data_IF_005323239791
#
_entry.id   IF_005323239791
#
_cell.length_a   1.000
_cell.length_b   1.000
_cell.length_c   1.000
_cell.angle_alpha   90.00
_cell.angle_beta   90.00
_cell.angle_gamma   90.00
#
_symmetry.space_group_name_H-M   'P 1'
#
loop_
_entity.id
_entity.type
_entity.pdbx_description
1 polymer ?
#
# COMPACT_ATOMS: atom_id res chain seq x y z
N UNK A 1 -10.65 -0.23 15.72
CA UNK A 1 -10.39 -0.60 16.53
C UNK A 1 -8.48 -0.57 16.19
N UNK A 2 -7.42 0.36 17.03
CA UNK A 2 -6.15 0.52 16.52
C UNK A 2 -5.37 -0.46 17.41
N UNK A 3 -4.58 -1.22 16.45
CA UNK A 3 -3.59 -2.51 17.41
C UNK A 3 -2.51 -1.74 17.81
N UNK A 4 -1.98 -1.29 19.09
CA UNK A 4 -0.62 -0.56 20.37
C UNK A 4 0.57 -1.61 19.54
N UNK A 5 0.33 -2.82 19.83
CA UNK A 5 1.51 -3.82 19.57
C UNK A 5 1.21 -5.21 19.76
N UNK A 6 2.33 -5.46 20.17
CA UNK A 6 2.03 -7.15 20.88
C UNK A 6 2.78 -7.47 21.80
N UNK A 7 1.69 -8.56 22.59
CA UNK A 7 2.09 -9.19 23.76
C UNK A 7 2.85 -10.25 23.60
N UNK A 8 4.27 -10.89 24.39
CA UNK A 8 4.51 -12.33 24.18
C UNK A 8 4.62 -12.56 25.87
N UNK A 9 4.15 -14.08 25.10
CA UNK A 9 5.27 -15.05 26.34
C UNK A 9 6.01 -15.83 26.04
N UNK A 10 7.12 -15.91 26.92
CA UNK A 10 8.53 -16.80 27.13
C UNK A 10 9.06 -16.21 25.39
N UNK A 11 9.05 -15.11 24.72
CA UNK A 11 9.16 -14.94 23.81
C UNK A 11 8.41 -15.22 22.02
N UNK A 12 7.34 -15.84 22.49
CA UNK A 12 6.50 -15.93 21.20
C UNK A 12 5.47 -15.34 22.04
N UNK A 13 4.38 -14.97 20.48
CA UNK A 13 3.78 -14.07 20.57
C UNK A 13 2.26 -14.81 21.19
N UNK A 14 1.67 -14.02 21.88
CA UNK A 14 0.49 -14.51 23.16
C UNK A 14 -0.30 -13.22 22.88
N UNK A 15 -0.70 -12.36 21.99
CA UNK A 15 -1.90 -11.06 22.34
C UNK A 15 -1.23 -10.20 21.49
N UNK A 16 -2.84 -9.47 20.90
CA UNK A 16 -2.55 -8.30 20.61
C UNK A 16 -3.07 -6.64 21.51
N UNK A 17 -2.21 -5.82 21.83
CA UNK A 17 -2.13 -5.66 22.34
C UNK A 17 -3.44 -3.87 21.24
N UNK A 18 -4.93 -3.48 21.60
CA UNK A 18 -5.82 -2.80 21.14
C UNK A 18 -5.83 -1.26 21.92
N UNK A 19 -6.50 -0.45 21.21
CA UNK A 19 -6.54 0.54 22.06
C UNK A 19 -8.31 0.32 23.18
N UNK A 20 -8.93 -0.98 23.20
CA UNK A 20 -9.80 -1.69 23.94
C UNK A 20 -9.46 -2.69 24.35
N UNK A 21 -8.60 -2.92 24.63
CA UNK A 21 -7.72 -4.11 25.40
C UNK A 21 -7.01 -5.33 24.65
N UNK A 22 -6.53 -5.94 25.22
CA UNK A 22 -6.19 -7.08 25.02
C UNK A 22 -6.59 -8.19 24.24
N UNK A 23 -5.97 -8.72 22.98
CA UNK A 23 -6.64 -10.27 22.41
C UNK A 23 -6.20 -11.16 22.10
N UNK A 24 -6.31 -12.45 23.18
CA UNK A 24 -5.38 -13.22 22.91
C UNK A 24 -5.40 -14.14 21.96
N UNK A 25 -4.26 -14.36 21.12
CA UNK A 25 -3.56 -14.89 19.88
C UNK A 25 -2.56 -15.67 19.74
N UNK A 26 -1.85 -16.35 18.89
CA UNK A 26 -0.71 -17.09 18.73
C UNK A 26 -0.05 -16.62 17.48
N UNK A 27 -1.11 -16.31 16.50
CA UNK A 27 -0.74 -16.09 15.07
C UNK A 27 -1.17 -14.47 14.66
N UNK A 28 -0.41 -13.19 14.34
CA UNK A 28 -0.95 -12.18 13.09
C UNK A 28 -0.35 -11.79 12.13
N UNK A 29 -1.62 -11.47 11.68
CA UNK A 29 -1.31 -11.44 10.11
C UNK A 29 -1.25 -9.56 10.11
N UNK A 30 0.02 -8.97 9.87
CA UNK A 30 0.03 -7.53 9.64
C UNK A 30 -0.32 -7.09 8.19
N UNK A 31 -1.47 -6.80 8.14
CA UNK A 31 -2.04 -6.94 6.62
C UNK A 31 -2.42 -5.12 6.74
N UNK A 32 -1.83 -4.41 7.35
CA UNK A 32 -2.13 -2.85 7.72
C UNK A 32 -1.71 -1.92 6.42
N UNK A 33 -1.46 -2.58 5.50
CA UNK A 33 -1.02 -1.35 4.02
C UNK A 33 0.09 -0.41 4.28
N UNK A 34 -0.55 0.92 3.85
CA UNK A 34 0.50 1.89 4.64
C UNK A 34 1.10 1.83 5.59
N UNK A 35 0.29 1.85 6.98
CA UNK A 35 0.83 1.38 8.50
C UNK A 35 2.00 0.26 8.40
N UNK A 36 2.31 -0.43 7.82
CA UNK A 36 2.72 -1.41 7.99
C UNK A 36 4.39 -1.71 8.42
N UNK A 37 5.19 -0.68 7.16
CA UNK A 37 6.06 -0.39 7.69
C UNK A 37 6.37 0.48 9.16
N UNK A 38 5.34 1.47 9.61
CA UNK A 38 5.53 1.87 11.18
C UNK A 38 5.41 0.90 12.02
N UNK A 39 4.20 0.22 11.77
CA UNK A 39 4.15 -1.26 12.54
C UNK A 39 5.47 -2.29 12.93
N UNK A 40 5.77 -2.35 11.96
CA UNK A 40 7.00 -3.63 11.58
C UNK A 40 8.43 -2.22 12.17
N UNK A 41 8.45 -1.47 12.44
CA UNK A 41 9.47 -0.87 12.87
C UNK A 41 9.45 -0.51 14.30
N UNK A 42 8.48 -0.41 14.99
CA UNK A 42 8.01 -0.74 16.18
C UNK A 42 8.33 -2.37 17.19
N UNK A 43 8.72 -3.17 16.09
CA UNK A 43 9.25 -4.45 16.43
C UNK A 43 10.55 -4.55 16.51
N UNK A 44 11.07 -3.42 15.81
CA UNK A 44 12.79 -3.55 15.34
C UNK A 44 12.77 -3.92 13.67
N UNK A 45 11.72 -4.68 13.35
CA UNK A 45 11.66 -5.20 11.75
C UNK A 45 11.75 -3.71 10.75
N UNK A 46 12.90 -4.26 9.81
CA UNK A 46 12.95 -3.72 8.49
C UNK A 46 11.96 -3.89 7.51
N UNK A 47 10.94 -3.14 7.26
CA UNK A 47 10.09 -3.39 6.09
C UNK A 47 9.98 -2.54 4.93
N UNK A 48 11.05 -2.61 3.65
CA UNK A 48 10.80 -1.57 3.00
C UNK A 48 10.20 -1.71 1.66
N UNK A 49 9.10 -0.86 2.22
CA UNK A 49 7.63 -0.42 1.16
C UNK A 49 8.15 1.07 1.16
N UNK A 50 7.25 1.48 -0.15
CA UNK A 50 7.15 3.04 0.07
C UNK A 50 6.01 3.20 -0.83
N UNK A 51 5.21 4.42 -0.86
CA UNK A 51 3.93 4.94 -1.12
C UNK A 51 4.21 5.54 -2.49
N UNK A 52 3.04 5.74 -3.41
CA UNK A 52 2.68 6.45 -4.42
C UNK A 52 1.32 6.87 -4.14
N UNK A 53 0.53 8.23 -4.08
CA UNK A 53 -0.43 8.65 -4.19
C UNK A 53 -0.78 9.04 -5.28
N UNK A 54 -2.29 8.51 -5.72
CA UNK A 54 -2.82 8.56 -7.02
C UNK A 54 -4.09 9.23 -6.49
N UNK A 55 -4.36 10.19 -7.80
CA UNK A 55 -5.70 11.15 -7.76
C UNK A 55 -6.56 10.63 -8.58
N UNK A 56 -8.10 10.61 -8.11
CA UNK A 56 -8.95 9.67 -8.79
C UNK A 56 -10.52 10.43 -8.98
N UNK A 57 -11.05 10.48 -10.66
CA UNK A 57 -12.23 11.17 -10.59
C UNK A 57 -13.25 9.96 -10.93
N UNK A 58 -14.70 10.39 -10.53
CA UNK A 58 -15.78 9.62 -11.16
C UNK A 58 -16.68 10.35 -12.38
N UNK A 59 -16.49 10.25 -13.26
CA UNK A 59 -17.29 11.11 -14.40
C UNK A 59 -18.83 10.35 -14.39
N UNK A 60 -19.74 11.10 -14.27
CA UNK A 60 -20.81 10.60 -14.32
C UNK A 60 -21.62 9.75 -15.41
N UNK A 61 -22.43 9.08 -15.17
CA UNK A 61 -23.00 8.30 -16.34
C UNK A 61 -23.10 8.75 -17.60
N UNK A 62 -22.55 7.78 -18.42
CA UNK A 62 -22.56 8.17 -19.83
C UNK A 62 -22.79 6.39 -20.67
N UNK A 63 -23.60 6.60 -22.09
CA UNK A 63 -23.58 5.36 -22.62
C UNK A 63 -22.33 5.19 -23.37
N UNK A 64 -20.94 4.56 -22.56
CA UNK A 64 -19.89 4.84 -22.91
C UNK A 64 -19.93 3.27 -23.05
N UNK A 65 -18.13 2.69 -23.79
CA UNK A 65 -17.74 1.16 -23.52
C UNK A 65 -18.20 0.77 -22.40
N UNK A 66 -18.56 -0.70 -22.19
CA UNK A 66 -18.68 -1.61 -21.03
C UNK A 66 -16.79 -1.70 -20.66
N UNK A 67 -16.14 -1.70 -21.20
CA UNK A 67 -14.74 -2.62 -21.01
C UNK A 67 -13.94 -1.17 -19.76
N UNK A 68 -12.69 -1.93 -18.95
CA UNK A 68 -11.73 -1.03 -18.65
C UNK A 68 -10.61 -0.97 -19.42
N UNK A 69 -10.27 0.88 -19.65
CA UNK A 69 -8.86 0.65 -20.61
C UNK A 69 -7.78 1.45 -19.81
N UNK A 70 -6.69 1.61 -20.28
CA UNK A 70 -5.64 1.74 -19.73
C UNK A 70 -4.83 1.98 -21.40
N UNK A 71 -4.66 3.51 -21.16
CA UNK A 71 -3.97 4.02 -22.12
C UNK A 71 -2.90 5.42 -21.89
N UNK A 72 -2.16 6.21 -22.58
CA UNK A 72 -1.32 7.18 -22.46
C UNK A 72 -1.63 8.17 -21.75
N UNK A 73 -0.98 8.49 -20.30
CA UNK A 73 -1.91 9.31 -19.47
C UNK A 73 -3.36 9.63 -18.50
N UNK A 74 -3.66 8.17 -19.01
CA UNK A 74 -5.33 7.81 -18.41
C UNK A 74 -5.18 6.60 -18.66
N UNK A 75 -6.26 5.72 -17.02
CA UNK A 75 -6.88 4.81 -17.15
C UNK A 75 -8.40 5.11 -17.01
N UNK A 76 -9.35 3.97 -17.21
CA UNK A 76 -10.74 4.24 -16.97
C UNK A 76 -11.61 3.06 -16.70
N UNK A 77 -12.48 2.89 -15.68
CA UNK A 77 -13.15 1.59 -15.69
C UNK A 77 -14.75 1.89 -15.35
N UNK A 78 -15.23 1.71 -16.64
CA UNK A 78 -17.05 1.68 -16.38
C UNK A 78 -17.44 0.93 -14.81
N UNK A 79 -18.43 1.85 -13.93
CA UNK A 79 -19.29 1.14 -13.12
C UNK A 79 -19.98 0.52 -12.97
N UNK A 80 -20.74 -0.17 -12.61
CA UNK A 80 -22.34 -1.15 -12.42
C UNK A 80 -23.39 -0.46 -12.12
N UNK A 81 -22.88 1.47 -11.88
CA UNK A 81 -24.43 2.35 -11.98
C UNK A 81 -23.83 3.21 -13.58
N UNK A 82 -23.07 2.69 -14.08
CA UNK A 82 -22.74 3.59 -15.54
C UNK A 82 -21.94 4.44 -15.46
N UNK A 83 -21.79 5.22 -13.93
CA UNK A 83 -20.22 6.14 -14.20
C UNK A 83 -19.56 5.32 -14.50
N UNK A 84 -18.57 6.38 -14.37
CA UNK A 84 -17.06 5.80 -15.11
C UNK A 84 -15.83 6.47 -13.69
N UNK A 85 -15.04 5.39 -13.60
CA UNK A 85 -13.86 5.93 -12.59
C UNK A 85 -12.64 6.53 -13.60
N UNK A 86 -11.87 7.10 -13.10
CA UNK A 86 -10.44 7.87 -13.99
C UNK A 86 -9.79 8.11 -13.34
N UNK A 87 -8.54 7.87 -13.43
CA UNK A 87 -7.09 7.80 -12.43
C UNK A 87 -5.77 8.54 -13.86
N UNK A 88 -4.84 8.75 -13.55
CA UNK A 88 -3.97 8.94 -14.27
C UNK A 88 -2.82 7.76 -13.60
N UNK A 89 -2.53 6.93 -14.88
CA UNK A 89 -1.06 6.36 -14.54
C UNK A 89 -0.29 6.27 -13.82
N UNK A 90 0.02 7.71 -13.51
CA UNK A 90 1.36 8.16 -12.68
C UNK A 90 0.76 8.89 -10.94
N UNK A 91 1.61 8.43 -10.41
CA UNK A 91 1.43 8.37 -9.14
C UNK A 91 2.44 9.37 -7.76
N UNK A 92 1.90 9.99 -6.89
CA UNK A 92 3.01 10.98 -6.61
C UNK A 92 3.76 10.53 -5.55
N UNK A 93 5.04 9.94 -5.17
CA UNK A 93 5.83 9.36 -4.05
C UNK A 93 6.57 10.53 -3.49
N UNK A 94 6.25 10.55 -2.30
CA UNK A 94 6.50 11.75 -1.21
C UNK A 94 8.06 11.52 -0.84
N UNK A 95 9.29 12.15 -1.11
CA UNK A 95 10.40 11.87 -0.24
C UNK A 95 10.35 12.45 1.01
N UNK A 96 10.77 10.95 1.49
CA UNK A 96 10.38 11.00 3.01
C UNK A 96 11.35 10.81 3.41
N UNK A 97 12.24 11.07 5.25
CA UNK A 97 13.16 9.91 5.70
C UNK A 97 13.21 8.59 5.40
N UNK A 98 11.86 7.70 5.66
CA UNK A 98 12.12 6.54 5.62
C UNK A 98 12.35 6.04 3.79
N UNK A 99 12.05 6.95 3.37
CA UNK A 99 11.77 6.21 1.71
C UNK A 99 13.65 6.49 1.21
N UNK A 100 14.60 7.39 2.19
CA UNK A 100 16.05 8.07 2.04
C UNK A 100 16.51 6.43 2.78
N UNK A 101 16.04 6.59 3.84
CA UNK A 101 16.79 5.42 4.40
C UNK A 101 16.51 3.82 3.76
N UNK A 102 15.44 3.43 3.04
CA UNK A 102 15.93 2.85 2.08
C UNK A 102 16.02 2.74 0.76
N UNK A 103 16.96 3.55 0.40
CA UNK A 103 17.05 4.33 -1.06
C UNK A 103 17.72 2.91 -1.96
N UNK A 104 18.77 2.44 -1.37
CA UNK A 104 19.33 1.64 -2.32
C UNK A 104 18.69 0.68 -2.50
N UNK A 105 17.81 -0.09 -1.53
CA UNK A 105 17.13 -1.08 -2.16
C UNK A 105 15.92 -0.35 -2.96
N UNK A 106 15.38 0.65 -2.85
CA UNK A 106 14.03 0.89 -3.52
C UNK A 106 14.94 1.17 -4.83
N UNK A 107 16.09 1.34 -5.71
CA UNK A 107 16.91 1.75 -6.93
C UNK A 107 15.98 1.17 -8.18
N UNK A 108 15.87 -0.33 -7.94
CA UNK A 108 15.52 -0.83 -8.83
C UNK A 108 13.76 -0.45 -9.00
N UNK A 109 13.11 -0.55 -8.03
CA UNK A 109 11.99 0.58 -8.91
C UNK A 109 11.80 1.70 -8.86
N UNK A 110 12.62 2.11 -8.10
CA UNK A 110 12.54 4.08 -8.86
C UNK A 110 13.07 3.69 -10.23
N UNK A 111 13.85 3.03 -10.96
CA UNK A 111 14.24 3.32 -12.19
C UNK A 111 13.31 2.40 -12.95
N UNK A 112 12.36 1.74 -12.36
CA UNK A 112 11.40 0.72 -13.80
C UNK A 112 10.03 1.17 -13.25
N UNK A 113 9.95 2.24 -12.46
CA UNK A 113 8.61 2.85 -12.33
C UNK A 113 8.78 4.49 -12.50
N UNK A 114 10.13 4.61 -13.59
CA UNK A 114 10.08 5.86 -13.69
C UNK A 114 9.32 6.92 -14.84
N UNK A 115 8.62 7.84 -14.17
CA UNK A 115 7.96 8.13 -15.67
C UNK A 115 5.81 7.90 -14.88
N UNK A 116 6.05 6.40 -14.18
CA UNK A 116 4.86 6.06 -13.62
C UNK A 116 4.64 6.15 -11.72
N UNK A 117 5.31 6.93 -10.85
CA UNK A 117 5.83 7.59 -9.94
C UNK A 117 6.84 9.12 -10.18
N UNK A 118 5.89 9.66 -9.99
CA UNK A 118 7.09 11.46 -9.27
C UNK A 118 7.38 11.42 -8.16
N UNK A 119 8.26 11.25 -7.57
CA UNK A 119 8.88 11.66 -6.73
C UNK A 119 9.07 13.51 -6.52
N UNK A 120 8.04 13.67 -5.09
CA UNK A 120 7.92 15.02 -4.98
C UNK A 120 8.08 15.44 -4.08
N UNK A 121 9.20 16.23 -3.36
CA UNK A 121 9.62 17.00 -2.12
C UNK A 121 8.62 17.70 -1.69
N UNK A 122 7.80 17.11 -0.30
CA UNK A 122 6.48 17.71 0.35
C UNK A 122 7.19 18.18 1.68
N UNK A 123 7.45 18.91 2.18
CA UNK A 123 7.87 19.05 3.49
C UNK A 123 6.92 18.71 4.71
N UNK A 124 5.72 18.96 4.68
CA UNK A 124 4.75 18.41 5.40
C UNK A 124 4.64 16.99 5.86
N UNK A 125 4.61 16.06 4.70
CA UNK A 125 5.09 14.70 4.62
C UNK A 125 6.37 14.40 5.14
N UNK A 126 7.33 14.84 4.59
CA UNK A 126 8.34 14.63 5.02
C UNK A 126 9.13 15.18 6.39
N UNK A 127 8.41 16.07 7.44
CA UNK A 127 8.61 16.58 8.77
C UNK A 127 7.21 15.35 9.41
N UNK A 128 6.12 14.98 8.77
CA UNK A 128 5.27 14.17 9.46
C UNK A 128 6.08 12.39 9.59
N UNK A 129 6.77 12.34 8.88
CA UNK A 129 7.39 11.11 8.84
C UNK A 129 8.90 11.18 9.48
N UNK A 130 9.13 12.27 10.10
CA UNK A 130 10.52 12.36 10.54
C UNK A 130 10.20 12.54 12.00
N UNK A 131 9.05 13.07 12.07
CA UNK A 131 8.61 13.23 13.90
C UNK A 131 7.86 11.64 14.33
N UNK A 132 7.39 10.85 12.87
CA UNK A 132 6.94 9.58 13.32
C UNK A 132 7.55 8.30 14.60
N UNK A 133 6.96 8.48 15.94
CA UNK A 133 8.12 7.57 16.66
C UNK A 133 8.06 6.08 16.36
N UNK A 134 9.30 5.96 16.29
CA UNK A 134 9.61 4.41 16.07
C UNK A 134 9.34 2.83 17.43
N UNK A 135 8.86 3.75 18.05
CA UNK A 135 8.40 2.64 19.48
C UNK A 135 7.74 3.94 20.18
N UNK A 136 6.64 3.18 20.98
CA UNK A 136 5.36 3.88 22.01
C UNK A 136 5.20 2.71 22.77
N UNK A 137 4.61 3.50 24.24
CA UNK A 137 4.19 2.50 24.99
C UNK A 137 2.99 1.97 24.59
N UNK A 138 2.55 0.74 25.46
CA UNK A 138 0.93 -0.14 25.14
C UNK A 138 -0.12 0.54 25.70
N UNK A 139 0.04 0.79 26.52
CA UNK A 139 -0.55 1.65 27.86
C UNK A 139 -1.25 2.85 27.28
N UNK A 140 -0.36 3.79 26.18
CA UNK A 140 -0.76 4.94 25.69
C UNK A 140 -1.26 4.52 23.94
N UNK A 141 -1.79 5.87 23.36
CA UNK A 141 -2.12 6.10 22.77
C UNK A 141 -0.78 5.80 21.50
N UNK A 142 -1.82 5.25 20.46
CA UNK A 142 -0.59 4.84 19.28
C UNK A 142 -0.83 5.80 18.07
N UNK A 143 0.63 6.10 17.30
CA UNK A 143 0.33 6.73 15.83
C UNK A 143 -0.79 6.22 15.18
N UNK A 144 -1.36 5.41 15.05
CA UNK A 144 -2.49 4.65 14.33
C UNK A 144 -3.75 5.46 15.07
N UNK A 145 -3.88 5.54 16.38
CA UNK A 145 -4.97 6.14 16.64
C UNK A 145 -5.35 7.59 16.43
N UNK A 146 -3.68 8.54 16.47
CA UNK A 146 -3.74 9.97 16.13
C UNK A 146 -4.38 10.16 14.54
N UNK A 147 -3.88 9.11 13.93
CA UNK A 147 -4.20 9.14 12.34
C UNK A 147 -4.56 7.85 11.62
N UNK A 148 -5.94 7.51 12.05
CA UNK A 148 -6.50 6.57 11.20
C UNK A 148 -6.71 6.45 10.34
N UNK A 149 -7.00 7.31 9.39
CA UNK A 149 -7.23 7.88 8.22
C UNK A 149 -6.08 8.06 7.33
N UNK A 150 -5.15 7.84 6.17
CA UNK A 150 -4.52 8.40 5.61
C UNK A 150 -5.08 9.08 4.31
N UNK A 151 -5.43 10.38 3.90
CA UNK A 151 -6.04 10.77 3.12
C UNK A 151 -5.20 11.58 2.33
N UNK A 152 -4.09 11.33 1.20
CA UNK A 152 -3.11 12.42 0.47
C UNK A 152 -4.11 13.50 0.07
N UNK A 153 -3.16 14.65 -0.08
CA UNK A 153 -4.22 15.26 -1.35
C UNK A 153 -4.30 15.23 -2.46
N UNK A 154 -5.41 15.42 -2.96
CA UNK A 154 -5.95 15.92 -4.31
C UNK A 154 -5.72 16.33 -5.42
N UNK A 155 -4.29 15.86 -6.12
CA UNK A 155 -4.01 16.92 -7.17
C UNK A 155 -5.24 17.75 -8.29
N UNK A 156 -5.61 18.33 -8.25
CA UNK A 156 -7.31 18.91 -8.73
C UNK A 156 -6.80 19.17 -10.43
N UNK A 157 -5.85 20.09 -10.17
CA UNK A 157 -4.69 20.52 -11.83
C UNK A 157 -4.36 19.45 -12.96
N UNK A 158 -4.03 18.47 -11.78
CA UNK A 158 -3.33 16.98 -12.93
C UNK A 158 -4.52 16.17 -13.25
N UNK A 159 -5.48 15.87 -12.62
CA UNK A 159 -7.02 15.02 -12.51
C UNK A 159 -7.49 16.17 -13.50
N UNK A 160 -7.87 16.87 -13.38
CA UNK A 160 -8.18 18.00 -14.75
C UNK A 160 -7.90 17.46 -16.25
N UNK A 161 -6.13 17.45 -16.12
CA UNK A 161 -5.67 17.53 -17.25
C UNK A 161 -5.87 15.67 -17.38
N UNK A 162 -6.19 14.91 -16.79
CA UNK A 162 -6.09 13.51 -17.26
C UNK A 162 -7.99 13.54 -18.04
N UNK A 163 -8.72 14.19 -17.19
CA UNK A 163 -10.14 13.80 -17.51
C UNK A 163 -10.36 14.32 -18.88
N UNK A 164 -9.51 15.63 -19.36
CA UNK A 164 -9.46 16.40 -20.83
C UNK A 164 -8.77 15.40 -21.90
N UNK A 165 -7.68 14.75 -21.43
CA UNK A 165 -6.96 13.89 -22.24
C UNK A 165 -7.47 12.38 -22.35
N UNK A 166 -8.25 12.16 -22.13
CA UNK A 166 -9.78 11.04 -21.95
C UNK A 166 -10.89 11.20 -22.59
N UNK A 167 -10.55 12.82 -22.83
CA UNK A 167 -12.15 13.05 -23.49
C UNK A 167 -12.15 13.49 -24.99
N UNK A 168 -10.44 13.87 -25.07
CA UNK A 168 -9.95 14.23 -26.39
C UNK A 168 -9.64 12.92 -27.30
N UNK A 169 -9.21 11.57 -26.33
CA UNK A 169 -9.51 10.47 -26.97
C UNK A 169 -10.45 9.75 -27.27
N UNK A 170 -11.56 9.78 -26.38
CA UNK A 170 -12.83 9.45 -26.14
C UNK A 170 -13.59 10.64 -26.31
N UNK A 171 -14.44 11.33 -27.74
CA UNK A 171 -15.31 12.07 -27.48
C UNK A 171 -16.62 11.76 -27.14
N UNK A 172 -17.04 10.15 -26.60
CA UNK A 172 -18.17 9.85 -25.82
C UNK A 172 -17.93 10.57 -24.49
N UNK A 173 -17.21 11.08 -24.05
CA UNK A 173 -16.92 11.54 -22.57
C UNK A 173 -17.00 12.96 -22.34
N UNK A 174 -16.96 13.76 -23.79
CA UNK A 174 -16.95 15.14 -23.59
C UNK A 174 -17.72 16.08 -22.96
N UNK A 175 -19.53 15.79 -23.39
CA UNK A 175 -20.23 16.22 -21.72
C UNK A 175 -19.96 15.51 -20.57
N UNK A 176 -19.73 14.49 -20.06
CA UNK A 176 -19.80 14.23 -18.85
C UNK A 176 -19.04 14.91 -17.87
N UNK A 177 -19.70 15.07 -16.94
CA UNK A 177 -19.02 16.26 -15.57
C UNK A 177 -18.33 15.11 -14.69
N UNK A 178 -17.14 15.81 -14.18
CA UNK A 178 -16.93 15.21 -12.55
C UNK A 178 -17.20 15.28 -12.09
N UNK A 179 -18.49 13.83 -11.06
CA UNK A 179 -19.02 14.03 -9.93
C UNK A 179 -18.74 13.88 -8.80
N UNK A 180 -17.18 12.95 -8.39
CA UNK A 180 -16.44 13.06 -7.25
C UNK A 180 -15.23 12.94 -7.88
N UNK A 181 -14.15 13.15 -6.48
CA UNK A 181 -12.79 13.11 -6.43
C UNK A 181 -12.04 13.01 -5.25
N UNK A 182 -11.44 11.92 -5.48
CA UNK A 182 -10.10 11.42 -4.47
C UNK A 182 -9.12 11.35 -4.68
N UNK A 183 -8.14 10.79 -3.53
CA UNK A 183 -6.87 10.20 -3.89
C UNK A 183 -6.50 8.98 -2.29
N UNK A 184 -5.85 8.08 -3.16
CA UNK A 184 -5.72 6.70 -2.50
C UNK A 184 -4.11 6.78 -2.13
N UNK A 185 -3.64 5.77 -1.62
CA UNK A 185 -2.44 5.56 -1.59
C UNK A 185 -2.15 4.05 -2.04
N UNK A 186 -1.09 4.10 -2.66
CA UNK A 186 -0.72 2.36 -3.24
C UNK A 186 0.22 2.43 -2.42
N UNK A 187 0.89 1.17 -2.11
CA UNK A 187 1.55 0.18 -1.27
C UNK A 187 2.75 -0.44 -2.25
N UNK A 188 3.87 -0.50 -2.43
CA UNK A 188 4.66 -1.55 -3.32
C UNK A 188 5.98 -1.78 -2.67
N UNK A 189 7.09 -2.50 -2.64
CA UNK A 189 8.14 -3.08 -2.50
C UNK A 189 9.56 -2.57 -2.96
N UNK A 190 10.64 -2.69 -3.39
CA UNK A 190 11.63 -2.67 -4.43
C UNK A 190 11.63 -3.39 -5.34
N UNK A 191 11.18 -4.65 -5.42
CA UNK A 191 10.72 -5.16 -6.55
C UNK A 191 9.52 -5.32 -6.92
N UNK A 192 8.46 -4.69 -6.55
CA UNK A 192 7.02 -4.67 -6.73
C UNK A 192 6.01 -5.89 -6.43
N UNK A 193 6.97 -6.86 -6.13
CA UNK A 193 6.40 -8.08 -5.35
C UNK A 193 5.57 -8.28 -3.97
N UNK A 194 4.23 -8.15 -3.61
CA UNK A 194 4.41 -7.99 -2.18
C UNK A 194 4.66 -9.08 -1.18
N UNK A 195 4.56 -8.82 -0.22
CA UNK A 195 5.21 -9.69 1.08
C UNK A 195 3.95 -10.59 1.80
N UNK A 196 3.89 -11.65 1.93
CA UNK A 196 3.29 -13.06 2.22
C UNK A 196 4.06 -13.64 2.70
N UNK A 197 4.49 -13.59 4.18
CA UNK A 197 5.67 -14.53 4.76
C UNK A 197 5.48 -14.88 6.05
N UNK A 198 5.65 -15.73 6.75
CA UNK A 198 6.35 -15.87 8.07
C UNK A 198 7.52 -14.66 8.35
N UNK A 199 7.73 -14.23 9.71
CA UNK A 199 8.75 -13.56 9.98
C UNK A 199 9.52 -14.39 10.54
N UNK A 200 10.66 -14.92 10.28
CA UNK A 200 11.59 -15.91 11.29
C UNK A 200 11.63 -15.36 12.49
N UNK A 201 12.29 -14.06 12.45
CA UNK A 201 13.06 -13.53 13.52
C UNK A 201 11.91 -13.18 14.56
N UNK A 202 10.33 -13.45 14.46
CA UNK A 202 8.94 -12.66 14.94
C UNK A 202 7.97 -14.35 14.88
N UNK A 203 8.73 -15.12 16.02
CA UNK A 203 7.73 -16.40 15.65
C UNK A 203 5.77 -16.20 15.66
N UNK A 204 5.28 -16.57 15.14
CA UNK A 204 3.75 -16.09 15.00
C UNK A 204 3.30 -15.03 14.33
N UNK A 205 4.34 -13.75 14.14
CA UNK A 205 3.97 -12.77 12.96
C UNK A 205 3.92 -13.40 11.47
N UNK A 206 2.83 -13.26 10.47
CA UNK A 206 3.12 -13.28 9.50
C UNK A 206 2.47 -11.48 8.62
N UNK A 207 3.35 -11.34 7.37
CA UNK A 207 3.35 -10.57 7.08
C UNK A 207 2.20 -10.59 5.20
N UNK A 208 1.69 -9.73 5.08
CA UNK A 208 0.85 -9.98 4.26
C UNK A 208 0.31 -8.14 3.70
N UNK A 209 1.45 -7.56 2.92
CA UNK A 209 1.72 -6.16 2.83
C UNK A 209 2.52 -5.72 1.54
N UNK A 210 2.36 -4.88 0.78
CA UNK A 210 3.34 -4.00 -0.10
C UNK A 210 2.48 -4.68 -1.61
N UNK A 211 1.17 -4.75 -1.35
CA UNK A 211 0.15 -4.83 -2.53
C UNK A 211 -0.21 -3.91 -3.60
N UNK A 212 0.84 -3.29 -4.50
CA UNK A 212 0.62 -2.32 -5.67
C UNK A 212 -0.78 -3.19 -6.13
N UNK A 213 -1.42 -4.12 -6.19
CA UNK A 213 -2.28 -4.77 -7.28
C UNK A 213 -3.08 -5.38 -6.03
N UNK A 214 -3.46 -4.78 -5.09
CA UNK A 214 -4.38 -5.07 -4.02
C UNK A 214 -5.45 -5.86 -4.18
N UNK A 215 -6.06 -5.06 -4.81
CA UNK A 215 -7.59 -5.58 -5.14
C UNK A 215 -7.67 -6.76 -6.39
N UNK A 216 -7.08 -7.02 -7.27
CA UNK A 216 -6.30 -8.18 -8.15
C UNK A 216 -5.79 -9.56 -7.53
N UNK A 217 -4.81 -9.27 -6.43
CA UNK A 217 -4.58 -10.36 -5.51
C UNK A 217 -4.44 -10.18 -4.52
N UNK A 218 -5.74 -9.46 -3.62
CA UNK A 218 -5.98 -9.62 -2.27
C UNK A 218 -6.74 -11.24 -2.41
N UNK A 219 -7.70 -11.53 -2.90
CA UNK A 219 -8.15 -13.06 -2.53
C UNK A 219 -7.33 -13.98 -2.44
N UNK A 220 -6.37 -14.13 -3.22
CA UNK A 220 -5.10 -15.46 -3.22
C UNK A 220 -4.22 -15.19 -2.51
N UNK A 221 -4.04 -13.95 -2.09
CA UNK A 221 -3.06 -13.65 -1.16
C UNK A 221 -3.83 -14.14 0.14
N UNK A 222 -5.18 -13.59 0.44
CA UNK A 222 -5.50 -13.75 1.41
C UNK A 222 -5.87 -15.37 2.10
N UNK A 223 -6.02 -16.30 0.88
CA UNK A 223 -6.14 -17.88 1.44
C UNK A 223 -4.58 -18.41 1.28
N UNK A 224 -3.41 -17.94 1.00
CA UNK A 224 -1.88 -18.06 1.35
C UNK A 224 -1.63 -17.69 2.49
N UNK A 225 -2.10 -16.49 3.18
CA UNK A 225 -2.22 -15.96 4.70
C UNK A 225 -2.65 -16.40 5.52
N UNK A 226 -4.38 -17.55 5.24
CA UNK A 226 -4.99 -18.02 6.23
C UNK A 226 -3.89 -19.95 6.04
N UNK A 227 -3.40 -20.14 4.80
CA UNK A 227 -2.76 -21.71 5.16
C UNK A 227 -1.43 -21.34 6.14
N UNK A 228 -0.97 -20.08 5.89
CA UNK A 228 0.62 -19.66 6.42
C UNK A 228 0.19 -19.34 8.42
N UNK A 229 -0.82 -18.95 8.41
CA UNK A 229 -1.74 -18.66 10.10
C UNK A 229 -2.20 -20.32 10.57
N UNK A 230 -3.02 -21.26 9.62
CA UNK A 230 -3.18 -22.63 10.64
C UNK A 230 -1.89 -23.11 10.23
N UNK A 231 -0.88 -23.29 9.63
CA UNK A 231 0.42 -24.18 9.42
C UNK A 231 0.21 -25.32 8.21
N UNK A 232 -1.08 -24.87 7.22
CA UNK A 232 -1.21 -25.23 6.02
C UNK A 232 -0.06 -25.10 4.87
N UNK A 233 0.11 -25.62 4.44
CA UNK A 233 1.30 -25.56 3.11
C UNK A 233 -0.14 -24.68 2.36
N UNK A 234 0.46 -23.42 1.71
CA UNK A 234 -0.24 -22.66 0.63
C UNK A 234 -0.35 -23.26 -1.08
N UNK A 235 -1.29 -22.84 -1.70
CA UNK A 235 -1.34 -23.65 -2.87
C UNK A 235 -0.60 -23.18 -3.86
N UNK A 236 -0.04 -22.26 -3.98
CA UNK A 236 0.92 -21.26 -4.68
C UNK A 236 2.34 -21.35 -4.28
N UNK A 237 3.78 -20.97 -4.66
CA UNK A 237 4.90 -20.92 -4.23
C UNK A 237 4.89 -19.50 -3.63
N UNK A 238 5.16 -19.43 -2.65
CA UNK A 238 5.33 -18.38 -1.73
C UNK A 238 6.95 -17.55 -1.66
N UNK A 239 7.86 -18.44 -2.64
CA UNK A 239 9.23 -17.85 -2.53
C UNK A 239 9.97 -16.48 -2.89
N UNK A 240 9.22 -16.12 -4.18
CA UNK A 240 9.22 -14.71 -4.57
C UNK A 240 8.71 -13.84 -3.52
N UNK A 241 7.42 -14.22 -3.01
CA UNK A 241 7.20 -13.42 -1.45
C UNK A 241 7.66 -13.48 -0.13
N UNK A 242 8.56 -13.63 0.64
CA UNK A 242 9.06 -14.01 1.40
C UNK A 242 9.70 -13.02 1.86
N UNK A 243 10.09 -11.94 3.48
CA UNK A 243 10.46 -11.24 3.77
C UNK A 243 12.08 -11.54 3.58
N UNK A 244 12.69 -12.33 4.27
CA UNK A 244 13.80 -12.52 4.34
C UNK A 244 14.60 -12.19 2.69
N UNK A 245 13.98 -11.99 2.11
CA UNK A 245 14.30 -11.32 0.63
C UNK A 245 15.42 -9.88 0.56
N UNK A 246 14.27 -9.14 1.89
CA UNK A 246 15.42 -7.80 1.98
C UNK A 246 16.15 -8.14 2.59
N UNK A 247 16.71 -8.88 3.29
CA UNK A 247 17.50 -9.32 4.10
C UNK A 247 18.76 -9.94 4.32
N UNK A 248 18.76 -11.39 3.21
CA UNK A 248 19.10 -11.87 3.16
C UNK A 248 20.39 -11.70 1.91
N UNK A 249 20.56 -10.61 1.82
CA UNK A 249 21.43 -10.14 0.28
C UNK A 249 20.77 -10.87 -1.32
N UNK A 250 19.35 -11.74 -1.18
CA UNK A 250 18.66 -11.88 -2.28
C UNK A 250 18.86 -10.84 -3.58
N UNK A 251 19.08 -11.13 -4.91
CA UNK A 251 18.96 -9.93 -5.51
C UNK A 251 17.64 -9.18 -5.50
N UNK A 252 17.27 -7.60 -5.52
CA UNK A 252 15.79 -7.51 -5.61
C UNK A 252 16.12 -7.12 -6.91
N UNK A 253 14.98 -7.65 -7.43
CA UNK A 253 14.81 -7.92 -9.31
C UNK A 253 13.11 -7.12 -9.51
N UNK A 254 12.83 -6.44 -9.91
CA UNK A 254 11.49 -5.42 -10.19
C UNK A 254 10.78 -6.52 -10.86
N UNK A 255 9.62 -6.99 -10.88
CA UNK A 255 8.85 -7.31 -11.91
C UNK A 255 7.70 -6.38 -12.03
N UNK A 256 6.88 -6.66 -13.37
CA UNK A 256 5.79 -6.14 -13.91
C UNK A 256 4.85 -6.83 -13.27
#
# INVERSE_FOLDING_TARGET
CAVRGIERTAGVISGVVTERGTIKCNAIVLAGGYWSPTFARSLGLKLPQFQANASVARLAATDGPEISAWGPGFCWRRQLDGTYTVAAITGVAPITPSLLANGLQLLPALRNMWGEVEPVLNFGAFMDDWRRPSSWPLDEPSPFEAHRIYMPTIRNAFLESVCDDLRAAYPIFDQTTVVERWAGTLVTTPDNMPVISKVESEPGLILGTGFYYGLTMGPAAGEALADLVTGDRPKIDLTLYRYERFLDGSPIVFRY
#
